data_IF_673270941354
#
_entry.id   IF_673270941354
#
_cell.length_a   1.000
_cell.length_b   1.000
_cell.length_c   1.000
_cell.angle_alpha   90.00
_cell.angle_beta   90.00
_cell.angle_gamma   90.00
#
_symmetry.space_group_name_H-M   'P 1'
#
loop_
_entity.id
_entity.type
_entity.pdbx_description
1 polymer ?
#
# COMPACT_ATOMS: atom_id res chain seq x y z
N UNK A 1 3.83 -7.29 3.97
CA UNK A 1 2.30 -6.89 3.04
C UNK A 1 0.98 -6.02 3.72
N UNK A 2 0.77 -6.55 4.81
CA UNK A 2 -0.01 -5.63 5.54
C UNK A 2 0.46 -3.89 5.67
N UNK A 3 1.83 -3.96 6.17
CA UNK A 3 2.53 -2.72 6.22
C UNK A 3 2.76 -1.69 4.79
N UNK A 4 3.60 -2.59 3.74
CA UNK A 4 3.27 -2.16 2.15
C UNK A 4 2.14 -1.63 1.66
N UNK A 5 0.99 -2.10 2.00
CA UNK A 5 -0.27 -1.49 1.71
C UNK A 5 -0.88 -0.14 1.68
N UNK A 6 -0.42 -0.05 3.19
CA UNK A 6 -0.68 1.19 3.89
C UNK A 6 0.47 2.16 3.71
N UNK A 7 1.45 1.69 3.21
CA UNK A 7 2.60 2.87 2.60
C UNK A 7 1.68 3.29 0.86
N UNK A 8 1.49 2.30 0.40
CA UNK A 8 0.72 2.20 -0.60
C UNK A 8 -0.44 3.51 -0.84
N UNK A 9 -1.15 3.31 0.19
CA UNK A 9 -2.53 3.55 0.24
C UNK A 9 -1.99 5.40 0.45
N UNK A 10 -1.02 5.81 1.55
CA UNK A 10 -1.22 6.79 2.05
C UNK A 10 0.24 7.57 0.37
N UNK A 11 0.94 6.67 0.03
CA UNK A 11 1.67 7.71 -1.57
C UNK A 11 -0.15 8.05 -2.63
N UNK A 12 -0.66 7.08 -2.84
CA UNK A 12 -1.94 7.46 -3.77
C UNK A 12 -2.90 8.82 -2.50
N UNK A 13 -2.83 8.68 -1.23
CA UNK A 13 -3.53 10.06 -0.93
C UNK A 13 -2.98 10.89 -0.63
N UNK A 14 -1.17 10.78 -0.85
CA UNK A 14 -0.56 12.28 -1.16
C UNK A 14 -1.02 12.59 -2.26
N UNK A 15 -1.01 12.15 -3.52
CA UNK A 15 -1.16 12.83 -5.09
C UNK A 15 -2.49 13.10 -5.09
N UNK A 16 -3.76 12.53 -4.56
CA UNK A 16 -4.55 12.97 -4.43
C UNK A 16 -4.55 14.60 -3.49
N UNK A 17 -4.13 14.45 -2.64
CA UNK A 17 -3.57 16.16 -1.69
C UNK A 17 -3.24 17.10 -3.27
N UNK A 18 -2.46 16.59 -3.40
CA UNK A 18 -1.28 17.45 -4.17
C UNK A 18 -1.82 18.04 -5.54
N UNK A 19 -3.40 16.93 -5.99
CA UNK A 19 -3.32 17.25 -7.20
C UNK A 19 -4.48 18.64 -6.67
N UNK A 20 -5.34 17.80 -5.80
CA UNK A 20 -6.34 19.02 -4.90
C UNK A 20 -5.96 20.60 -4.65
N UNK A 21 -4.82 20.56 -4.36
CA UNK A 21 -3.94 21.82 -3.82
C UNK A 21 -4.16 22.47 -5.36
N UNK A 22 -3.74 22.06 -6.40
CA UNK A 22 -3.12 22.55 -7.44
C UNK A 22 -4.15 23.29 -7.94
N UNK A 23 -5.43 22.66 -8.13
CA UNK A 23 -6.94 22.76 -8.22
C UNK A 23 -7.36 23.95 -7.31
N UNK A 24 -7.26 24.06 -6.21
CA UNK A 24 -7.16 24.88 -4.83
C UNK A 24 -6.64 26.30 -5.06
N UNK A 25 -5.73 26.34 -5.67
CA UNK A 25 -4.44 27.24 -5.76
C UNK A 25 -4.97 27.96 -7.01
N UNK A 26 -5.89 27.31 -7.86
CA UNK A 26 -6.31 27.96 -9.09
C UNK A 26 -7.61 28.99 -8.72
N UNK A 27 -8.07 28.20 -7.84
CA UNK A 27 -9.40 28.96 -6.85
C UNK A 27 -9.28 30.22 -6.28
N UNK A 28 -8.00 29.99 -5.52
CA UNK A 28 -7.77 31.20 -4.85
C UNK A 28 -7.06 32.28 -5.59
N UNK A 29 -6.53 32.15 -6.75
CA UNK A 29 -6.08 32.62 -7.71
C UNK A 29 -7.07 33.48 -8.05
N UNK A 30 -8.23 32.86 -8.84
CA UNK A 30 -9.58 33.46 -9.05
C UNK A 30 -10.21 34.22 -8.50
N UNK A 31 -10.14 33.93 -6.92
CA UNK A 31 -10.81 34.65 -5.67
C UNK A 31 -10.26 35.71 -5.70
N UNK A 32 -8.29 35.51 -5.36
CA UNK A 32 -7.84 37.26 -5.61
C UNK A 32 -7.90 38.68 -6.65
N UNK A 33 -8.19 37.26 -7.61
CA UNK A 33 -8.39 38.50 -9.16
C UNK A 33 -10.10 38.96 -8.77
N UNK A 34 -11.00 38.43 -8.51
CA UNK A 34 -12.67 38.96 -8.36
C UNK A 34 -12.21 40.16 -7.18
N UNK A 35 -11.77 39.75 -6.05
CA UNK A 35 -11.48 41.07 -4.77
C UNK A 35 -10.51 42.16 -5.65
N UNK A 36 -9.34 41.57 -5.75
CA UNK A 36 -8.68 42.65 -6.67
C UNK A 36 -9.47 43.77 -7.38
N UNK A 37 -10.29 43.24 -8.41
CA UNK A 37 -11.02 43.84 -9.67
C UNK A 37 -12.30 45.00 -8.92
N UNK A 38 -12.29 44.39 -7.82
CA UNK A 38 -14.04 44.43 -6.47
C UNK A 38 -12.83 46.20 -5.82
N UNK A 39 -12.13 45.74 -5.47
CA UNK A 39 -11.21 46.57 -4.48
C UNK A 39 -10.92 47.75 -5.51
N UNK A 40 -10.25 47.70 -7.10
CA UNK A 40 -10.34 48.42 -7.86
C UNK A 40 -11.00 49.54 -8.28
N UNK A 41 -12.05 49.00 -8.34
CA UNK A 41 -13.69 49.35 -9.15
C UNK A 41 -14.01 50.38 -7.67
N UNK A 42 -13.93 49.91 -6.10
CA UNK A 42 -14.56 50.43 -5.05
C UNK A 42 -13.74 51.89 -5.17
N UNK A 43 -12.38 51.66 -5.24
CA UNK A 43 -11.14 52.74 -5.25
C UNK A 43 -11.43 53.75 -5.99
N UNK A 44 -11.95 53.61 -7.58
CA UNK A 44 -12.11 54.48 -8.21
C UNK A 44 -10.84 55.13 -9.24
N UNK A 45 -10.16 53.42 -9.47
CA UNK A 45 -8.87 53.96 -10.20
C UNK A 45 -8.76 52.83 -11.26
N UNK A 46 -9.64 53.54 -12.10
CA UNK A 46 -10.23 53.14 -13.33
C UNK A 46 -8.43 53.06 -14.32
N UNK A 47 -8.13 51.66 -14.21
CA UNK A 47 -7.25 51.51 -15.09
C UNK A 47 -7.56 50.27 -16.21
N UNK A 48 -7.73 50.26 -17.52
CA UNK A 48 -8.53 49.60 -18.66
C UNK A 48 -8.64 48.04 -18.55
N UNK A 49 -9.66 47.07 -18.68
CA UNK A 49 -10.00 45.79 -19.10
C UNK A 49 -9.31 45.16 -20.33
N UNK A 50 -8.74 43.87 -20.33
CA UNK A 50 -9.66 43.10 -21.08
C UNK A 50 -9.60 42.11 -20.03
N UNK A 51 -11.29 41.68 -20.58
CA UNK A 51 -11.77 40.14 -20.75
C UNK A 51 -11.73 38.88 -20.13
N UNK A 52 -11.74 37.93 -19.72
CA UNK A 52 -11.97 36.62 -20.32
C UNK A 52 -13.43 35.86 -19.14
N UNK A 53 -14.17 35.63 -20.07
CA UNK A 53 -14.97 34.33 -19.74
C UNK A 53 -15.40 33.66 -18.80
N UNK A 54 -16.36 33.67 -18.40
CA UNK A 54 -16.95 32.69 -16.91
C UNK A 54 -17.23 31.45 -18.06
N UNK A 55 -16.81 30.25 -17.46
CA UNK A 55 -17.27 28.68 -18.05
C UNK A 55 -18.00 27.88 -17.14
N UNK A 56 -19.54 28.04 -16.95
CA UNK A 56 -20.14 26.33 -15.79
C UNK A 56 -19.66 25.22 -15.53
N UNK A 57 -20.05 24.73 -14.48
CA UNK A 57 -19.59 23.46 -14.63
C UNK A 57 -20.56 22.32 -14.89
N UNK A 58 -20.87 22.05 -15.52
CA UNK A 58 -22.08 20.70 -16.39
C UNK A 58 -22.62 19.90 -15.58
N UNK A 59 -23.33 19.44 -14.89
CA UNK A 59 -24.09 18.28 -13.87
C UNK A 59 -23.71 16.80 -15.05
N UNK A 60 -23.51 15.67 -14.40
CA UNK A 60 -23.34 14.42 -15.32
C UNK A 60 -23.58 13.83 -14.21
N UNK A 61 -24.76 12.62 -13.92
CA UNK A 61 -25.26 12.03 -13.85
C UNK A 61 -25.58 10.46 -14.36
N UNK A 62 -24.86 8.91 -13.95
CA UNK A 62 -25.89 8.08 -14.17
C UNK A 62 -24.87 6.77 -15.15
N UNK A 63 -24.56 5.92 -14.89
CA UNK A 63 -25.49 4.31 -15.11
C UNK A 63 -24.73 3.91 -16.44
N UNK A 64 -24.13 2.48 -16.22
CA UNK A 64 -24.88 1.49 -16.65
C UNK A 64 -24.25 0.25 -16.47
N UNK A 65 -24.38 -0.59 -16.01
CA UNK A 65 -24.32 -2.48 -15.73
C UNK A 65 -23.59 -3.05 -16.41
N UNK A 66 -22.48 -3.97 -16.91
CA UNK A 66 -22.53 -5.60 -17.32
C UNK A 66 -21.38 -6.54 -17.08
N UNK A 67 -21.26 -7.41 -16.42
CA UNK A 67 -21.95 -8.82 -16.61
C UNK A 67 -20.16 -9.85 -16.74
N UNK A 68 -19.82 -10.27 -16.78
CA UNK A 68 -19.11 -11.47 -17.02
C UNK A 68 -18.21 -12.43 -16.15
N UNK A 69 -19.11 -13.36 -16.11
CA UNK A 69 -18.80 -14.87 -15.63
C UNK A 69 -18.43 -15.52 -15.80
N UNK A 70 -17.93 -16.80 -15.24
CA UNK A 70 -17.08 -17.65 -15.63
C UNK A 70 -15.48 -18.19 -15.30
N UNK A 71 -14.86 -18.82 -14.75
CA UNK A 71 -14.32 -20.36 -14.50
C UNK A 71 -13.83 -20.75 -13.70
N UNK A 72 -13.77 -21.26 -12.93
CA UNK A 72 -13.14 -22.68 -11.53
C UNK A 72 -11.98 -23.01 -11.66
N UNK A 73 -11.28 -22.71 -10.79
CA UNK A 73 -12.02 -24.30 -10.13
C UNK A 73 -11.57 -24.23 -9.03
N UNK A 74 -12.37 -25.46 -8.11
CA UNK A 74 -12.49 -26.05 -6.89
C UNK A 74 -10.98 -26.48 -6.35
N UNK A 75 -10.66 -26.19 -5.14
CA UNK A 75 -9.79 -26.84 -4.76
C UNK A 75 -9.99 -28.24 -3.76
N UNK A 76 -9.49 -29.18 -4.51
CA UNK A 76 -9.27 -30.55 -3.36
C UNK A 76 -8.46 -29.91 -2.88
N UNK A 77 -8.30 -29.59 -1.40
CA UNK A 77 -7.64 -29.11 -0.21
C UNK A 77 -7.92 -30.05 0.82
N UNK A 78 -7.90 -31.60 0.85
CA UNK A 78 -7.92 -32.44 2.28
C UNK A 78 -7.26 -33.47 2.16
N UNK A 79 -7.07 -33.86 0.81
CA UNK A 79 -6.54 -35.23 0.86
C UNK A 79 -4.98 -35.06 0.59
N UNK A 80 -4.39 -34.01 0.52
CA UNK A 80 -2.49 -34.14 0.41
C UNK A 80 -1.86 -33.70 1.59
N UNK A 81 -3.13 -33.96 2.45
CA UNK A 81 -2.12 -32.88 4.22
C UNK A 81 -0.99 -33.98 5.10
N UNK A 82 -0.21 -33.54 5.00
CA UNK A 82 0.78 -34.43 6.31
C UNK A 82 0.28 -35.06 7.25
N UNK A 83 -0.77 -34.50 7.54
CA UNK A 83 -1.38 -34.77 9.25
C UNK A 83 -2.53 -35.65 8.64
N UNK A 84 -3.12 -36.02 7.55
CA UNK A 84 -3.87 -37.23 7.41
C UNK A 84 -3.53 -38.48 7.58
N UNK A 85 -2.00 -38.67 7.17
CA UNK A 85 -1.35 -40.03 6.93
C UNK A 85 -0.82 -40.33 7.83
N UNK A 86 -1.12 -39.73 9.82
CA UNK A 86 -0.91 -39.83 10.58
C UNK A 86 -1.80 -40.83 11.07
N UNK A 87 -2.96 -41.14 10.51
CA UNK A 87 -4.14 -41.93 10.89
C UNK A 87 -4.19 -42.84 10.80
N UNK A 88 -4.01 -43.62 9.59
CA UNK A 88 -4.24 -44.78 9.22
C UNK A 88 -3.11 -45.84 9.49
N UNK A 89 -2.57 -45.54 10.33
CA UNK A 89 -1.22 -47.23 10.38
C UNK A 89 -2.19 -47.41 11.61
N UNK A 90 -3.02 -48.40 11.44
CA UNK A 90 -3.15 -49.17 12.49
C UNK A 90 -3.55 -50.60 11.78
N UNK A 91 -3.11 -51.57 12.16
CA UNK A 91 -3.09 -53.14 12.07
C UNK A 91 -1.53 -53.91 12.50
N UNK A 92 -1.60 -54.37 13.01
CA UNK A 92 -1.09 -56.10 13.05
C UNK A 92 0.51 -56.08 13.11
N UNK A 93 1.49 -56.16 14.09
CA UNK A 93 2.23 -57.69 14.63
C UNK A 93 3.20 -57.28 15.76
N UNK A 94 3.21 -58.39 16.53
CA UNK A 94 3.76 -58.16 17.88
C UNK A 94 4.89 -59.00 17.80
N UNK A 95 6.24 -58.91 17.32
CA UNK A 95 7.27 -59.70 17.23
C UNK A 95 8.73 -59.49 17.09
N UNK A 96 9.72 -59.77 17.97
CA UNK A 96 10.85 -59.45 17.82
C UNK A 96 11.82 -58.27 18.14
N UNK A 97 12.39 -58.13 19.52
CA UNK A 97 13.63 -59.02 20.06
C UNK A 97 14.99 -58.08 19.67
N UNK A 98 15.84 -57.40 20.54
CA UNK A 98 16.80 -57.71 21.04
C UNK A 98 18.05 -57.38 19.76
N UNK A 99 18.22 -55.94 19.71
CA UNK A 99 20.06 -55.87 19.35
C UNK A 99 20.21 -55.07 20.01
N UNK A 100 21.55 -54.96 20.62
CA UNK A 100 21.99 -54.19 21.80
C UNK A 100 23.03 -53.62 21.46
N UNK A 101 23.76 -53.56 19.79
CA UNK A 101 24.33 -52.55 19.41
C UNK A 101 24.03 -51.17 18.77
N UNK A 102 22.78 -51.06 18.43
CA UNK A 102 22.03 -50.47 17.98
C UNK A 102 21.91 -49.24 18.15
N UNK A 103 22.08 -48.74 19.78
CA UNK A 103 21.60 -47.52 20.28
C UNK A 103 22.60 -46.22 19.58
N UNK A 104 23.70 -46.58 19.01
CA UNK A 104 24.64 -45.27 18.72
C UNK A 104 24.39 -45.20 16.78
N UNK A 105 23.83 -46.16 16.48
CA UNK A 105 23.36 -46.10 14.87
C UNK A 105 21.96 -45.35 14.71
N UNK A 106 21.21 -45.97 16.08
CA UNK A 106 19.91 -45.12 15.82
C UNK A 106 19.72 -43.63 16.63
N UNK A 107 20.85 -43.57 17.54
CA UNK A 107 21.02 -42.27 17.69
C UNK A 107 21.72 -40.98 16.54
N UNK A 108 22.68 -41.66 16.18
CA UNK A 108 23.49 -40.97 15.11
C UNK A 108 22.64 -40.80 13.56
N UNK A 109 21.36 -41.62 13.62
CA UNK A 109 20.67 -41.39 12.88
C UNK A 109 19.64 -40.63 12.92
N UNK A 110 19.26 -40.66 13.76
CA UNK A 110 18.65 -38.94 14.35
C UNK A 110 19.08 -37.83 14.48
N UNK A 111 20.53 -38.05 14.62
CA UNK A 111 20.95 -37.00 14.80
C UNK A 111 21.52 -36.39 13.51
N UNK A 112 21.70 -36.77 12.06
CA UNK A 112 21.59 -37.31 10.89
C UNK A 112 20.10 -36.33 10.56
N UNK A 113 18.82 -36.75 10.85
CA UNK A 113 17.54 -36.37 10.56
C UNK A 113 17.38 -34.84 11.03
N UNK A 114 17.96 -34.73 12.39
CA UNK A 114 17.63 -33.47 13.23
C UNK A 114 18.77 -32.25 12.44
N UNK A 115 19.75 -32.92 12.00
CA UNK A 115 20.70 -31.67 11.20
C UNK A 115 20.05 -31.75 9.74
N UNK A 116 19.78 -32.12 9.32
CA UNK A 116 19.03 -32.14 8.13
C UNK A 116 18.25 -31.53 7.70
N UNK A 117 17.05 -31.62 9.17
CA UNK A 117 15.62 -30.18 9.15
C UNK A 117 16.16 -29.18 9.57
N UNK A 118 17.23 -29.05 10.65
CA UNK A 118 18.25 -28.13 10.71
C UNK A 118 18.86 -27.34 9.16
N UNK A 119 19.11 -28.13 8.66
CA UNK A 119 19.88 -27.51 7.36
C UNK A 119 18.48 -26.92 6.26
N UNK A 120 17.38 -27.72 5.96
CA UNK A 120 16.29 -27.22 5.65
C UNK A 120 15.33 -25.90 6.12
N UNK A 121 15.05 -25.67 7.71
CA UNK A 121 14.62 -25.00 8.00
C UNK A 121 15.44 -23.51 8.23
N UNK A 122 16.78 -23.50 8.11
CA UNK A 122 18.11 -22.35 7.86
C UNK A 122 17.49 -22.23 6.38
N UNK A 123 17.34 -23.13 5.86
CA UNK A 123 17.51 -22.93 3.74
C UNK A 123 16.08 -21.60 3.98
N UNK A 124 14.95 -22.19 4.41
CA UNK A 124 13.66 -21.14 4.65
C UNK A 124 14.25 -20.09 5.40
N UNK A 125 14.88 -20.04 6.82
CA UNK A 125 15.04 -18.93 6.88
C UNK A 125 15.80 -17.86 6.31
N UNK A 126 16.81 -18.24 5.61
CA UNK A 126 17.89 -17.40 4.49
C UNK A 126 16.90 -16.88 3.30
N UNK A 127 15.97 -17.56 2.64
CA UNK A 127 14.59 -17.04 1.89
C UNK A 127 14.23 -16.04 2.50
N UNK A 128 13.44 -16.30 3.36
CA UNK A 128 12.96 -15.79 4.34
C UNK A 128 13.55 -13.55 5.01
N UNK A 129 14.84 -14.00 5.12
CA UNK A 129 15.83 -12.73 5.55
C UNK A 129 15.79 -12.21 4.32
N UNK A 130 16.15 -13.33 2.88
CA UNK A 130 16.34 -12.00 1.99
C UNK A 130 15.46 -11.30 1.22
N UNK A 131 14.09 -11.79 0.94
CA UNK A 131 13.03 -11.37 0.76
C UNK A 131 12.60 -10.46 1.90
N UNK A 132 12.71 -10.71 2.89
CA UNK A 132 12.50 -9.27 3.86
C UNK A 132 13.51 -8.61 3.42
N UNK A 133 14.55 -8.06 3.60
CA UNK A 133 15.50 -7.68 2.64
C UNK A 133 15.38 -6.73 1.73
N UNK A 134 14.74 -7.30 0.50
CA UNK A 134 14.09 -7.10 -0.55
C UNK A 134 12.82 -5.92 -0.16
N UNK A 135 11.87 -6.25 0.59
CA UNK A 135 10.68 -5.95 0.92
C UNK A 135 11.30 -4.33 1.97
N UNK A 136 12.39 -4.48 2.86
CA UNK A 136 12.74 -3.21 3.39
C UNK A 136 12.87 -2.25 2.73
N UNK A 137 13.92 -2.50 1.83
CA UNK A 137 14.83 -1.63 0.65
C UNK A 137 13.21 -0.97 -0.13
N UNK A 138 12.52 -2.20 -1.08
CA UNK A 138 11.70 -1.11 -1.58
C UNK A 138 10.31 -0.71 -0.98
N UNK A 139 10.25 -0.62 0.25
CA UNK A 139 9.47 0.81 1.37
C UNK A 139 9.96 1.00 1.83
N UNK A 140 11.52 1.34 1.38
CA UNK A 140 12.49 2.35 2.02
C UNK A 140 12.05 3.55 0.82
N UNK A 141 12.46 3.22 -0.41
CA UNK A 141 12.43 4.15 -1.08
C UNK A 141 10.74 4.65 -1.75
N UNK A 142 10.05 3.58 -1.29
CA UNK A 142 8.54 4.43 -1.02
C UNK A 142 8.17 5.48 0.20
N UNK A 143 8.87 4.93 1.18
CA UNK A 143 8.67 6.33 2.25
C UNK A 143 9.64 7.19 1.82
N UNK A 144 10.43 7.38 1.41
CA UNK A 144 11.36 8.77 0.85
C UNK A 144 10.30 9.56 -0.07
N UNK A 145 9.77 8.74 -1.17
CA UNK A 145 8.53 8.98 -2.46
C UNK A 145 7.33 9.97 -1.45
N UNK A 146 6.89 8.98 -0.43
CA UNK A 146 5.97 9.81 0.41
C UNK A 146 6.32 11.20 1.58
N UNK A 147 7.75 10.94 1.75
CA UNK A 147 8.24 12.24 2.59
C UNK A 147 8.49 13.48 1.43
N UNK A 148 8.93 13.20 0.40
CA UNK A 148 8.71 14.39 -0.31
C UNK A 148 7.42 14.70 -1.25
N UNK A 149 6.35 14.10 -0.96
CA UNK A 149 5.27 14.53 -1.68
C UNK A 149 3.91 15.11 -0.39
N UNK A 150 4.73 14.98 1.16
CA UNK A 150 4.10 15.25 2.12
C UNK A 150 4.74 16.39 2.58
N UNK A 151 5.83 16.53 2.31
CA UNK A 151 6.91 18.49 2.38
C UNK A 151 6.19 19.30 1.38
N UNK A 152 5.99 18.62 0.02
CA UNK A 152 5.15 19.48 -0.86
C UNK A 152 3.98 19.86 -1.00
N UNK A 153 3.15 18.85 -0.21
CA UNK A 153 1.49 19.11 0.28
C UNK A 153 1.84 20.09 1.48
N UNK A 154 3.01 20.07 2.75
CA UNK A 154 2.68 20.59 3.54
C UNK A 154 2.84 22.53 3.57
N UNK A 155 3.98 22.43 2.33
CA UNK A 155 4.69 24.00 1.78
C UNK A 155 3.14 24.47 1.06
N UNK A 156 2.79 23.74 0.21
CA UNK A 156 1.42 24.58 -0.28
C UNK A 156 0.38 24.45 0.09
N UNK A 157 0.02 23.79 1.33
CA UNK A 157 -1.21 24.21 2.06
C UNK A 157 -1.19 25.11 3.02
N UNK A 158 0.59 25.29 3.72
CA UNK A 158 1.01 26.66 4.48
C UNK A 158 0.56 28.00 3.63
N UNK A 159 1.35 27.98 2.43
CA UNK A 159 0.88 29.02 1.36
C UNK A 159 -0.62 29.49 1.40
N UNK A 160 -1.32 28.60 1.15
CA UNK A 160 -2.89 28.60 0.30
C UNK A 160 -3.51 29.27 1.30
N UNK A 161 -2.95 28.52 2.48
CA UNK A 161 -3.40 29.08 4.13
C UNK A 161 -3.26 30.54 4.76
N UNK A 162 -2.22 31.12 4.69
CA UNK A 162 -1.55 32.19 4.39
C UNK A 162 -2.62 32.82 3.25
N UNK A 163 -2.28 32.93 1.77
CA UNK A 163 -3.48 33.48 0.78
C UNK A 163 -4.94 33.65 1.12
N UNK A 164 -5.62 32.44 1.79
CA UNK A 164 -6.88 32.85 2.24
C UNK A 164 -7.42 33.43 3.10
N UNK A 165 -6.40 34.05 4.25
CA UNK A 165 -5.85 34.21 5.41
C UNK A 165 -6.03 35.85 4.78
N UNK A 166 -5.27 36.16 4.06
CA UNK A 166 -5.11 37.91 3.40
C UNK A 166 -6.35 37.86 2.19
N UNK A 167 -6.72 36.56 1.88
CA UNK A 167 -8.34 37.43 1.02
C UNK A 167 -9.37 37.37 2.30
N UNK A 168 -9.29 37.00 3.32
CA UNK A 168 -10.50 37.19 4.20
C UNK A 168 -10.44 38.12 5.17
N UNK A 169 -8.74 38.95 5.62
CA UNK A 169 -8.34 40.01 6.27
C UNK A 169 -8.78 40.83 5.42
N UNK A 170 -10.27 41.63 5.43
CA UNK A 170 -10.68 43.04 5.53
C UNK A 170 -10.33 43.38 4.53
#
# INVERSE_FOLDING_TARGET
MRQREKLEKTDRQLDEINATLRFSQKHINGIKSVFSSLKNYMSGKTDASPTTSSSTPSTVKSATNQNLENKLPTYDRYENHPSTRLRDNDYSSPQKQLNSSSGSKDFSARLDANLQEMCSSISVLKGLATELGTEIDSQNDLITNITDKAENADMTITKQSKDMQRILKK
#
